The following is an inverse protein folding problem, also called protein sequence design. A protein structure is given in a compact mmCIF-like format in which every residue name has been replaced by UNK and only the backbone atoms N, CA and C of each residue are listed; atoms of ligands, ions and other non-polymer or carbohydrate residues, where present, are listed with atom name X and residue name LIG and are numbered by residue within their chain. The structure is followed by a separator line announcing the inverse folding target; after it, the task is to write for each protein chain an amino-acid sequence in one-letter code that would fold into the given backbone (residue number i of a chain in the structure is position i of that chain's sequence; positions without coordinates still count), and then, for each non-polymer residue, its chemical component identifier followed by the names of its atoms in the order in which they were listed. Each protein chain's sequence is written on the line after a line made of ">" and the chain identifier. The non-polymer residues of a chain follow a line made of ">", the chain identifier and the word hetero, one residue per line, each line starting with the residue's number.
data_IF_998832900382
#
_entry.id   IF_998832900382
#
_cell.length_a   1.000
_cell.length_b   1.000
_cell.length_c   1.000
_cell.angle_alpha   90.00
_cell.angle_beta   90.00
_cell.angle_gamma   90.00
#
_symmetry.space_group_name_H-M   'P 1'
#
loop_
_entity.id
_entity.type
_entity.pdbx_description
1 polymer ?
#
# COMPACT_ATOMS: atom_id res chain seq x y z
N UNK A 1 32.26 55.92 -27.92
CA UNK A 1 31.06 55.40 -26.96
C UNK A 1 30.96 53.72 -26.45
N UNK A 2 31.08 54.05 -25.27
CA UNK A 2 31.29 54.04 -24.23
C UNK A 2 31.12 53.28 -23.04
N UNK A 3 32.47 53.11 -22.38
CA UNK A 3 32.03 51.79 -20.94
C UNK A 3 31.46 52.02 -19.83
N UNK A 4 30.86 50.77 -19.48
CA UNK A 4 30.54 51.08 -17.87
C UNK A 4 30.41 49.09 -17.30
N UNK A 5 31.05 48.30 -16.55
CA UNK A 5 31.66 48.55 -15.45
C UNK A 5 31.35 49.09 -14.51
N UNK A 6 30.14 47.82 -13.89
CA UNK A 6 30.16 48.12 -12.49
C UNK A 6 30.50 46.58 -11.65
N UNK A 7 31.51 46.70 -10.32
CA UNK A 7 31.66 46.24 -9.57
C UNK A 7 31.69 46.28 -8.60
N UNK A 8 32.19 45.27 -7.78
CA UNK A 8 31.96 45.01 -6.05
C UNK A 8 30.83 45.30 -5.15
N UNK A 9 30.77 44.81 -3.89
CA UNK A 9 31.56 43.79 -3.03
C UNK A 9 30.55 43.57 -1.47
N UNK A 10 30.88 43.01 -0.78
CA UNK A 10 30.70 42.37 0.10
C UNK A 10 29.42 41.60 0.31
N UNK A 11 29.16 40.30 1.27
CA UNK A 11 30.36 40.64 2.48
C UNK A 11 30.28 39.07 3.02
N UNK A 12 31.38 38.90 3.69
CA UNK A 12 31.84 37.82 4.77
C UNK A 12 30.77 38.27 6.29
N UNK A 13 30.63 36.62 6.15
CA UNK A 13 30.32 36.81 8.08
C UNK A 13 30.32 34.70 8.32
N UNK A 14 31.94 34.62 8.47
CA UNK A 14 32.20 33.66 9.52
C UNK A 14 32.01 33.63 10.83
N UNK A 15 30.99 32.86 11.37
CA UNK A 15 30.58 33.24 12.98
C UNK A 15 31.24 31.33 13.17
N UNK A 16 32.58 31.78 14.02
CA UNK A 16 33.18 30.44 14.78
C UNK A 16 32.26 30.81 16.05
N UNK A 17 32.78 29.63 16.74
CA UNK A 17 32.26 28.98 18.33
C UNK A 17 31.12 28.73 18.67
N UNK A 18 30.22 27.18 19.32
CA UNK A 18 31.48 27.35 20.59
C UNK A 18 31.78 25.85 20.76
N UNK A 19 33.15 25.32 21.15
CA UNK A 19 33.61 24.33 21.63
C UNK A 19 32.99 24.28 23.63
N UNK A 20 32.22 23.17 23.91
CA UNK A 20 32.38 23.10 25.24
C UNK A 20 31.89 21.55 25.60
N UNK A 21 32.29 21.19 26.64
CA UNK A 21 32.40 19.40 26.67
C UNK A 21 31.65 19.00 27.62
N UNK A 22 31.17 17.93 27.23
CA UNK A 22 31.46 16.39 28.46
C UNK A 22 30.76 16.52 30.31
N UNK A 23 29.76 15.93 30.39
CA UNK A 23 29.85 14.27 31.63
C UNK A 23 28.88 13.88 31.26
N UNK A 24 28.76 12.63 30.91
CA UNK A 24 28.55 11.21 31.51
C UNK A 24 27.13 11.04 32.53
N UNK A 25 26.00 10.18 31.94
CA UNK A 25 25.57 9.44 32.51
C UNK A 25 24.44 8.18 32.14
N UNK A 26 24.68 7.29 31.78
CA UNK A 26 24.03 5.79 32.20
C UNK A 26 22.71 5.87 31.11
N UNK A 27 22.66 5.22 30.39
CA UNK A 27 21.79 3.92 30.18
C UNK A 27 22.38 3.08 28.62
N UNK A 28 23.37 2.16 28.74
CA UNK A 28 23.28 1.64 27.52
C UNK A 28 21.69 0.62 27.03
N UNK A 29 20.82 0.90 26.37
CA UNK A 29 19.74 0.30 26.06
C UNK A 29 20.50 -0.63 24.88
N UNK A 30 21.46 -1.73 25.59
CA UNK A 30 21.85 -2.86 24.59
C UNK A 30 20.73 -3.63 24.33
N UNK A 31 20.13 -3.31 22.96
CA UNK A 31 19.10 -3.55 21.75
C UNK A 31 18.70 -3.50 20.69
N UNK A 32 19.77 -3.22 19.62
CA UNK A 32 20.35 -3.86 18.35
C UNK A 32 20.19 -5.20 18.56
N UNK A 33 19.52 -5.52 19.06
CA UNK A 33 19.13 -7.56 18.35
C UNK A 33 19.75 -7.56 17.08
N UNK A 34 20.72 -7.56 16.55
CA UNK A 34 21.15 -7.77 14.96
C UNK A 34 20.14 -9.53 15.21
N UNK A 35 18.98 -9.11 14.40
CA UNK A 35 17.98 -10.39 14.22
C UNK A 35 18.99 -11.44 13.75
N UNK A 36 20.14 -12.39 14.59
CA UNK A 36 20.73 -13.35 13.64
C UNK A 36 19.71 -14.20 12.76
N UNK A 37 19.55 -14.50 11.25
CA UNK A 37 18.72 -15.24 11.03
C UNK A 37 18.36 -16.64 11.02
N UNK A 38 17.34 -16.92 11.79
CA UNK A 38 16.93 -18.02 12.12
C UNK A 38 16.76 -19.04 10.85
N UNK A 39 16.35 -18.29 9.52
CA UNK A 39 16.72 -18.35 8.35
C UNK A 39 18.08 -18.92 7.46
N UNK A 40 17.67 -19.97 7.03
CA UNK A 40 18.96 -20.52 6.37
C UNK A 40 19.70 -19.59 4.63
N UNK A 41 18.91 -18.10 5.10
CA UNK A 41 19.44 -16.89 3.99
C UNK A 41 20.43 -15.91 4.71
N UNK A 42 21.13 -15.77 3.97
CA UNK A 42 22.03 -14.50 4.25
C UNK A 42 21.31 -13.02 4.85
N UNK A 43 21.90 -11.97 5.48
CA UNK A 43 20.92 -10.88 6.33
C UNK A 43 20.83 -9.79 4.99
N UNK A 44 20.23 -9.46 5.51
CA UNK A 44 19.64 -8.22 4.52
C UNK A 44 21.21 -7.49 4.28
N UNK A 45 21.98 -6.76 4.82
CA UNK A 45 23.42 -6.33 5.21
C UNK A 45 24.63 -7.20 4.00
N UNK A 46 24.53 -8.35 4.29
CA UNK A 46 24.95 -9.67 3.32
C UNK A 46 24.56 -9.32 1.97
N UNK A 47 23.55 -9.34 1.89
CA UNK A 47 23.24 -9.83 0.25
C UNK A 47 23.59 -7.84 -0.03
N UNK A 48 23.26 -6.97 0.71
CA UNK A 48 23.70 -5.83 -0.02
C UNK A 48 25.03 -5.27 -0.31
N UNK A 49 26.09 -5.80 0.50
CA UNK A 49 27.61 -5.86 0.21
C UNK A 49 28.13 -7.05 -0.74
N UNK A 50 27.15 -7.97 -1.35
CA UNK A 50 27.37 -8.87 -2.39
C UNK A 50 26.38 -8.22 -3.56
N UNK A 51 25.65 -7.20 -3.32
CA UNK A 51 25.24 -6.36 -4.60
C UNK A 51 26.42 -5.60 -5.09
N UNK A 52 26.72 -4.73 -3.98
CA UNK A 52 28.00 -3.54 -3.77
C UNK A 52 29.25 -4.28 -4.95
N UNK A 53 29.74 -5.41 -4.05
CA UNK A 53 30.44 -6.12 -4.29
C UNK A 53 30.59 -6.72 -6.03
N UNK A 54 29.23 -7.24 -6.45
CA UNK A 54 29.17 -7.38 -8.24
C UNK A 54 28.94 -6.58 -8.89
N UNK A 55 28.44 -5.59 -8.41
CA UNK A 55 28.28 -3.95 -9.21
C UNK A 55 29.81 -3.22 -9.25
N UNK A 56 30.54 -3.68 -8.46
CA UNK A 56 32.11 -3.15 -8.33
C UNK A 56 32.65 -3.78 -9.64
N UNK A 57 32.50 -4.93 -9.37
CA UNK A 57 33.63 -6.19 -10.44
C UNK A 57 33.07 -5.77 -11.77
N UNK A 58 31.73 -5.41 -12.10
CA UNK A 58 30.94 -5.55 -13.39
C UNK A 58 31.99 -4.05 -13.56
N UNK A 59 31.53 -3.15 -13.31
CA UNK A 59 32.47 -1.51 -13.40
C UNK A 59 33.77 -2.01 -13.61
N UNK A 60 34.73 -2.37 -12.68
CA UNK A 60 36.12 -2.62 -12.80
C UNK A 60 36.43 -3.33 -14.32
N UNK A 61 35.59 -4.23 -14.86
CA UNK A 61 35.71 -5.03 -15.89
C UNK A 61 35.32 -4.81 -17.05
N UNK A 62 34.40 -3.75 -17.16
CA UNK A 62 34.28 -2.83 -17.96
C UNK A 62 35.34 -1.79 -18.10
N UNK A 63 35.23 -1.32 -16.94
CA UNK A 63 36.95 0.17 -17.20
C UNK A 63 38.19 -0.78 -17.89
N UNK A 64 38.75 -1.95 -17.08
CA UNK A 64 39.76 -2.76 -17.64
C UNK A 64 39.38 -2.56 -19.18
N UNK A 65 38.38 -3.52 -19.70
CA UNK A 65 37.97 -3.18 -20.99
C UNK A 65 38.22 -1.79 -21.64
N UNK A 66 37.61 -0.72 -21.31
CA UNK A 66 37.82 0.71 -22.38
C UNK A 66 39.29 1.48 -22.26
N UNK A 67 39.99 0.72 -20.81
CA UNK A 67 41.71 0.89 -21.09
C UNK A 67 42.30 -0.14 -22.27
N UNK A 68 41.75 -1.05 -22.37
CA UNK A 68 42.56 -2.22 -23.14
C UNK A 68 42.34 -1.24 -25.03
N UNK A 69 41.02 -1.07 -24.91
CA UNK A 69 40.65 -1.04 -26.60
C UNK A 69 41.69 0.57 -26.69
N UNK A 70 42.05 1.83 -26.01
CA UNK A 70 42.81 2.56 -25.78
C UNK A 70 44.02 2.01 -26.00
N UNK A 71 44.23 1.12 -25.53
CA UNK A 71 45.80 1.12 -25.73
C UNK A 71 46.21 0.18 -26.71
N UNK A 72 45.15 -0.69 -27.51
CA UNK A 72 44.93 -1.35 -28.73
C UNK A 72 45.40 -0.14 -29.81
N UNK A 73 44.69 0.76 -30.13
CA UNK A 73 45.11 2.12 -30.75
C UNK A 73 46.47 2.55 -31.43
N UNK A 74 47.38 1.66 -29.99
CA UNK A 74 48.56 2.03 -29.82
C UNK A 74 49.58 1.31 -30.54
N UNK A 75 48.80 -0.01 -30.38
CA UNK A 75 49.59 -1.47 -31.74
C UNK A 75 49.70 -1.16 -33.48
N UNK A 76 50.49 -1.60 -33.80
CA UNK A 76 50.68 -1.77 -34.88
C UNK A 76 49.36 -3.11 -35.60
N UNK A 77 49.20 -3.87 -34.82
CA UNK A 77 48.18 -4.82 -35.23
C UNK A 77 46.77 -4.24 -34.32
N UNK A 78 45.98 -3.13 -34.40
CA UNK A 78 44.84 -2.87 -33.77
C UNK A 78 43.33 -3.79 -34.30
N UNK A 79 43.56 -4.47 -35.03
CA UNK A 79 42.47 -5.58 -34.93
C UNK A 79 42.59 -6.35 -34.23
N UNK A 80 44.07 -7.65 -34.20
CA UNK A 80 44.30 -8.52 -33.86
C UNK A 80 44.24 -7.81 -32.31
N UNK A 81 44.80 -7.02 -31.62
CA UNK A 81 44.75 -6.52 -30.10
C UNK A 81 43.30 -6.45 -29.93
N UNK A 82 42.71 -5.70 -30.26
CA UNK A 82 41.00 -5.43 -30.53
C UNK A 82 39.98 -6.63 -30.19
N UNK A 83 40.10 -7.85 -30.95
CA UNK A 83 39.88 -8.69 -31.27
C UNK A 83 40.25 -10.18 -29.53
N UNK A 84 41.57 -9.79 -29.06
CA UNK A 84 41.53 -10.37 -28.00
C UNK A 84 41.29 -9.63 -27.01
N UNK A 85 41.18 -8.56 -26.96
CA UNK A 85 41.01 -7.86 -25.51
C UNK A 85 39.26 -8.11 -25.30
N UNK A 86 38.38 -8.22 -26.65
CA UNK A 86 36.88 -8.78 -26.81
C UNK A 86 36.78 -10.19 -26.06
N UNK A 87 37.35 -11.22 -26.55
CA UNK A 87 37.09 -12.37 -26.16
C UNK A 87 37.79 -12.25 -24.94
N UNK A 88 38.89 -11.99 -24.24
CA UNK A 88 38.72 -11.75 -22.82
C UNK A 88 37.99 -10.89 -22.02
N UNK A 89 37.53 -10.30 -22.51
CA UNK A 89 35.96 -9.69 -21.45
C UNK A 89 35.30 -10.62 -22.20
N UNK A 90 34.81 -11.18 -22.93
CA UNK A 90 33.67 -12.17 -23.04
C UNK A 90 33.84 -13.74 -22.07
N UNK A 91 35.15 -13.78 -21.92
CA UNK A 91 35.33 -14.80 -21.03
C UNK A 91 34.98 -14.30 -19.42
N UNK A 92 35.42 -12.90 -19.35
CA UNK A 92 35.50 -12.65 -17.87
C UNK A 92 34.18 -12.69 -17.33
N UNK A 93 33.49 -11.51 -18.14
CA UNK A 93 31.85 -11.34 -18.31
C UNK A 93 30.70 -12.64 -17.97
N UNK A 94 31.21 -13.71 -18.30
CA UNK A 94 30.57 -14.93 -18.84
C UNK A 94 30.45 -15.44 -16.98
N UNK A 95 32.20 -15.11 -16.83
CA UNK A 95 32.41 -15.85 -15.70
C UNK A 95 31.56 -14.90 -14.03
N UNK A 96 31.79 -14.17 -14.47
CA UNK A 96 30.75 -12.76 -13.45
C UNK A 96 29.40 -13.33 -13.77
N UNK A 97 28.85 -13.17 -14.79
CA UNK A 97 27.04 -13.43 -14.91
C UNK A 97 27.09 -14.49 -14.22
N UNK A 98 27.88 -15.93 -14.56
CA UNK A 98 27.61 -16.89 -13.79
C UNK A 98 26.99 -16.88 -12.05
N UNK A 99 28.29 -15.67 -11.34
CA UNK A 99 28.09 -15.60 -10.08
C UNK A 99 26.76 -14.30 -10.18
N UNK A 100 26.34 -13.60 -10.49
CA UNK A 100 25.27 -12.79 -10.73
C UNK A 100 24.06 -13.05 -10.79
N UNK A 101 24.02 -14.39 -11.53
CA UNK A 101 22.67 -15.27 -12.09
C UNK A 101 22.03 -16.00 -10.91
N UNK A 102 23.51 -16.95 -9.84
CA UNK A 102 23.04 -17.22 -9.24
C UNK A 102 22.91 -16.36 -7.74
N UNK A 103 23.19 -15.30 -7.99
CA UNK A 103 22.81 -14.50 -6.80
C UNK A 103 21.16 -14.13 -6.80
N UNK A 104 21.04 -13.35 -8.11
CA UNK A 104 19.76 -13.08 -8.39
C UNK A 104 18.64 -14.76 -8.25
N UNK A 105 19.39 -15.62 -8.42
CA UNK A 105 18.46 -16.71 -8.02
C UNK A 105 17.77 -17.05 -6.59
N UNK A 106 19.20 -16.90 -5.79
CA UNK A 106 19.19 -16.70 -4.30
C UNK A 106 17.74 -15.45 -4.14
N UNK A 107 18.47 -14.19 -4.53
CA UNK A 107 17.31 -13.52 -4.13
C UNK A 107 15.79 -14.03 -5.05
N UNK A 108 15.22 -14.12 -5.41
CA UNK A 108 14.25 -14.66 -6.19
C UNK A 108 13.62 -15.38 -4.94
N UNK A 109 14.46 -16.78 -4.56
CA UNK A 109 13.73 -17.54 -3.25
C UNK A 109 13.55 -16.74 -2.19
N UNK A 110 14.13 -15.56 -1.79
CA UNK A 110 13.85 -14.92 -0.68
C UNK A 110 12.89 -14.15 -0.91
N UNK A 111 12.70 -13.75 -2.15
CA UNK A 111 11.25 -13.10 -1.99
C UNK A 111 10.14 -13.56 -2.41
N UNK A 112 10.15 -14.69 -3.08
CA UNK A 112 9.14 -15.79 -2.77
C UNK A 112 8.89 -15.87 -1.57
N UNK A 113 9.43 -16.31 -0.91
CA UNK A 113 9.31 -16.78 0.81
C UNK A 113 8.84 -15.72 1.44
N UNK A 114 8.98 -14.62 1.64
CA UNK A 114 8.58 -12.87 1.69
C UNK A 114 7.13 -12.91 1.26
N UNK A 115 6.87 -13.00 0.51
CA UNK A 115 5.59 -13.04 -0.69
C UNK A 115 4.78 -14.26 0.22
N UNK A 116 5.20 -15.42 0.15
CA UNK A 116 4.15 -16.26 0.87
C UNK A 116 4.09 -16.33 2.14
N UNK A 117 5.35 -15.79 3.15
CA UNK A 117 4.81 -15.44 4.62
C UNK A 117 3.53 -14.36 4.49
N UNK A 118 3.59 -12.99 3.41
CA UNK A 118 2.88 -12.03 3.80
C UNK A 118 1.46 -12.37 3.51
N UNK A 119 1.79 -13.05 2.21
CA UNK A 119 -0.35 -14.02 1.87
C UNK A 119 -0.90 -14.66 3.01
N UNK A 120 -0.01 -15.79 3.36
CA UNK A 120 -0.11 -16.19 4.43
C UNK A 120 -0.64 -15.71 5.66
N UNK A 121 -0.35 -14.08 6.50
CA UNK A 121 -0.50 -13.59 7.28
C UNK A 121 -1.69 -12.66 6.89
N UNK A 122 -2.11 -11.94 5.61
CA UNK A 122 -2.70 -11.30 5.52
C UNK A 122 -4.45 -12.77 5.19
N UNK A 123 -3.97 -13.65 4.95
CA UNK A 123 -5.41 -14.74 4.67
C UNK A 123 -5.86 -14.97 5.99
N UNK A 124 -4.94 -15.34 7.03
CA UNK A 124 -5.28 -15.47 8.42
C UNK A 124 -5.61 -14.90 9.07
N UNK A 125 -5.60 -12.95 8.67
CA UNK A 125 -6.36 -11.93 9.33
C UNK A 125 -7.68 -11.71 8.52
N UNK A 126 -7.83 -12.25 7.02
CA UNK A 126 -8.58 -12.00 6.65
C UNK A 126 -9.71 -12.99 6.74
N UNK A 127 -9.39 -14.22 7.44
CA UNK A 127 -10.09 -15.22 7.89
C UNK A 127 -10.87 -15.14 9.53
N UNK A 128 -10.22 -14.47 9.51
CA UNK A 128 -10.31 -14.11 11.94
C UNK A 128 -11.53 -13.25 11.38
N UNK A 129 -11.73 -11.63 10.89
CA UNK A 129 -12.04 -10.92 10.16
C UNK A 129 -13.48 -11.42 9.82
N UNK A 130 -13.73 -12.36 9.06
CA UNK A 130 -14.44 -12.68 8.76
C UNK A 130 -15.29 -13.40 9.57
N UNK A 131 -14.84 -14.37 10.19
CA UNK A 131 -15.38 -15.17 11.37
C UNK A 131 -15.99 -14.03 12.41
N UNK A 132 -15.04 -13.30 12.59
CA UNK A 132 -16.07 -12.05 13.41
C UNK A 132 -16.97 -11.72 12.78
N UNK A 133 -16.88 -10.91 11.98
CA UNK A 133 -18.17 -10.51 11.12
C UNK A 133 -19.41 -11.79 11.07
N UNK A 134 -19.12 -12.66 10.80
CA UNK A 134 -20.31 -13.81 11.00
C UNK A 134 -21.01 -14.05 12.23
N UNK A 135 -20.01 -13.89 13.52
CA UNK A 135 -20.21 -14.16 14.89
C UNK A 135 -21.26 -12.78 14.96
N UNK A 136 -20.61 -11.58 14.33
CA UNK A 136 -21.72 -10.37 14.76
C UNK A 136 -22.86 -10.21 13.93
N UNK A 137 -22.97 -10.71 12.79
CA UNK A 137 -24.16 -11.15 12.26
C UNK A 137 -24.67 -12.32 12.90
N UNK A 138 -24.59 -13.58 13.51
CA UNK A 138 -25.61 -14.56 14.07
C UNK A 138 -25.87 -14.68 15.12
N UNK A 139 -25.59 -12.97 15.94
CA UNK A 139 -26.00 -12.79 17.53
C UNK A 139 -27.18 -12.09 16.94
N UNK A 140 -26.63 -10.65 15.76
CA UNK A 140 -27.65 -9.68 15.46
C UNK A 140 -28.83 -10.49 15.21
N UNK A 141 -28.86 -11.10 14.27
CA UNK A 141 -29.93 -12.41 13.40
C UNK A 141 -30.58 -12.60 15.01
N UNK A 142 -30.06 -13.24 15.86
CA UNK A 142 -30.89 -13.86 17.03
C UNK A 142 -31.15 -12.35 17.94
N UNK A 143 -31.24 -11.71 18.06
CA UNK A 143 -31.50 -10.54 18.75
C UNK A 143 -32.50 -10.02 18.03
N UNK A 144 -32.60 -10.01 16.42
CA UNK A 144 -33.56 -9.61 15.92
C UNK A 144 -34.95 -10.61 15.98
N UNK A 145 -34.69 -12.05 16.01
CA UNK A 145 -35.60 -12.94 15.97
C UNK A 145 -35.87 -12.57 17.41
N UNK A 146 -35.39 -12.52 18.29
CA UNK A 146 -35.76 -13.09 19.74
C UNK A 146 -36.81 -11.33 20.16
N UNK A 147 -36.29 -10.24 19.44
CA UNK A 147 -37.21 -8.75 19.39
C UNK A 147 -38.17 -9.05 18.92
N UNK A 148 -38.51 -9.73 17.69
CA UNK A 148 -39.32 -10.05 16.54
C UNK A 148 -40.35 -10.73 17.75
N UNK A 149 -40.10 -12.10 18.22
CA UNK A 149 -41.26 -12.89 19.16
C UNK A 149 -41.69 -11.88 20.25
N UNK A 150 -40.95 -11.07 21.00
CA UNK A 150 -41.26 -10.07 22.08
C UNK A 150 -42.00 -9.21 21.38
N UNK A 151 -42.19 -8.65 20.53
CA UNK A 151 -43.15 -7.55 19.58
C UNK A 151 -44.62 -8.50 19.31
N UNK A 152 -44.15 -9.99 18.90
CA UNK A 152 -45.38 -10.75 18.55
C UNK A 152 -46.10 -11.05 19.92
N UNK A 153 -45.10 -10.87 20.82
CA UNK A 153 -46.55 -11.65 21.98
C UNK A 153 -47.10 -10.45 23.08
N UNK A 154 -46.10 -9.20 22.50
CA UNK A 154 -46.67 -7.85 23.26
C UNK A 154 -48.34 -7.20 22.02
N UNK A 155 -47.99 -7.96 20.79
CA UNK A 155 -49.34 -7.52 19.86
C UNK A 155 -50.20 -8.36 20.11
N UNK A 156 -50.44 -9.54 20.28
CA UNK A 156 -50.88 -11.04 20.70
C UNK A 156 -51.80 -10.36 21.99
N UNK A 157 -51.18 -10.13 22.97
CA UNK A 157 -51.58 -9.67 24.26
C UNK A 157 -52.26 -8.15 24.41
N UNK A 158 -52.35 -7.22 23.50
CA UNK A 158 -52.56 -6.29 23.18
C UNK A 158 -53.92 -6.26 22.09
N UNK A 159 -54.21 -7.79 21.19
CA UNK A 159 -55.38 -7.82 20.45
C UNK A 159 -56.49 -8.36 21.28
N UNK A 160 -57.59 -7.61 20.84
CA UNK A 160 -58.85 -7.97 21.48
C UNK A 160 -59.09 -7.09 23.00
N UNK A 161 -57.78 -5.99 23.20
CA UNK A 161 -58.49 -4.87 23.84
C UNK A 161 -58.79 -3.61 23.70
N UNK A 162 -59.35 -3.15 24.04
CA UNK A 162 -59.58 -1.98 23.72
C UNK A 162 -58.44 -0.81 23.32
N UNK A 163 -57.67 -0.86 24.01
CA UNK A 163 -56.38 -0.55 23.21
C UNK A 163 -55.69 -0.62 22.45
N UNK A 164 -55.42 -1.67 22.26
CA UNK A 164 -54.88 -2.87 20.97
C UNK A 164 -55.95 -2.19 19.71
N UNK A 165 -57.43 -2.58 19.80
CA UNK A 165 -58.07 -1.77 18.51
C UNK A 165 -57.81 -0.03 18.31
N UNK A 166 -57.95 0.67 19.12
CA UNK A 166 -57.15 2.01 18.69
C UNK A 166 -55.98 2.50 18.14
N UNK A 167 -54.76 1.32 18.77
CA UNK A 167 -53.33 1.67 18.34
C UNK A 167 -53.75 1.40 16.44
N UNK A 168 -54.13 0.09 16.39
CA UNK A 168 -54.32 -0.49 15.13
C UNK A 168 -54.97 0.70 14.27
N UNK A 169 -56.12 1.34 14.50
CA UNK A 169 -57.14 2.09 13.71
C UNK A 169 -56.17 3.30 13.56
N UNK A 170 -55.67 3.85 14.21
CA UNK A 170 -54.24 5.11 14.17
C UNK A 170 -53.61 4.55 13.01
N UNK A 171 -53.05 3.28 12.89
CA UNK A 171 -51.78 2.94 11.97
C UNK A 171 -52.93 2.68 10.47
N UNK A 172 -53.52 2.34 11.04
CA UNK A 172 -54.88 2.24 9.64
C UNK A 172 -54.80 3.65 8.82
N UNK A 173 -55.15 4.01 9.88
CA UNK A 173 -55.45 5.98 9.28
C UNK A 173 -54.10 6.55 8.79
N UNK A 174 -52.89 6.33 9.38
CA UNK A 174 -51.52 6.78 8.74
C UNK A 174 -51.22 6.14 7.91
N UNK A 175 -51.07 4.66 7.42
CA UNK A 175 -50.83 4.05 6.32
C UNK A 175 -51.93 4.89 5.07
N UNK A 176 -53.01 4.73 5.42
CA UNK A 176 -54.34 5.57 4.38
C UNK A 176 -53.63 6.62 3.59
N UNK A 177 -53.16 7.87 4.60
CA UNK A 177 -52.72 9.02 4.29
C UNK A 177 -51.61 8.80 3.75
N UNK A 178 -50.42 8.11 3.83
CA UNK A 178 -49.40 7.35 3.26
C UNK A 178 -49.65 6.88 1.71
N UNK A 179 -50.32 5.96 1.72
CA UNK A 179 -51.01 5.33 0.36
C UNK A 179 -51.46 6.65 -0.16
N UNK A 180 -52.95 7.13 0.21
CA UNK A 180 -53.13 8.33 -0.39
C UNK A 180 -52.43 9.56 -1.10
N UNK A 181 -51.20 9.81 -0.51
CA UNK A 181 -49.99 10.64 -0.90
C UNK A 181 -48.76 10.06 -2.18
N UNK A 182 -48.66 8.93 -2.26
CA UNK A 182 -48.05 7.99 -3.14
C UNK A 182 -48.87 8.27 -4.00
N UNK A 183 -50.41 7.96 -4.34
CA UNK A 183 -51.09 7.73 -5.55
C UNK A 183 -51.55 9.30 -5.71
N UNK A 184 -51.12 10.34 -4.93
CA UNK A 184 -51.19 11.96 -5.35
C UNK A 184 -50.06 11.96 -6.31
N UNK A 185 -48.53 11.39 -5.51
CA UNK A 185 -47.50 11.88 -6.42
C UNK A 185 -47.03 10.70 -7.68
N UNK A 186 -47.65 9.74 -7.97
CA UNK A 186 -47.70 8.96 -8.75
C UNK A 186 -48.84 9.21 -10.01
N UNK A 187 -50.00 10.37 -9.65
CA UNK A 187 -50.59 10.86 -10.78
C UNK A 187 -50.20 11.52 -11.32
N UNK A 188 -49.90 10.92 -12.73
CA UNK A 188 -49.23 11.35 -13.86
C UNK A 188 -50.35 11.95 -15.04
N UNK A 189 -51.42 11.98 -14.68
CA UNK A 189 -52.84 12.32 -15.25
C UNK A 189 -52.94 14.23 -15.09
N UNK A 190 -53.24 14.53 -16.31
CA UNK A 190 -53.29 16.15 -16.13
C UNK A 190 -54.88 16.30 -15.19
N UNK A 191 -55.04 16.88 -13.91
CA UNK A 191 -56.55 17.20 -13.12
C UNK A 191 -57.83 17.36 -14.36
N UNK A 192 -58.40 16.79 -14.08
CA UNK A 192 -59.75 17.20 -15.19
C UNK A 192 -59.91 18.55 -14.89
N UNK A 193 -60.45 18.77 -16.00
CA UNK A 193 -60.59 20.79 -16.12
C UNK A 193 -62.01 20.66 -15.00
N UNK A 194 -61.98 22.00 -14.41
CA UNK A 194 -63.45 21.91 -13.62
C UNK A 194 -64.50 21.88 -14.03
N UNK A 195 -65.58 21.34 -13.80
CA UNK A 195 -66.93 21.24 -14.68
C UNK A 195 -67.36 22.76 -14.54
N UNK A 196 -67.95 23.41 -15.86
CA UNK A 196 -68.93 24.57 -15.57
C UNK A 196 -69.49 24.93 -14.43
N UNK A 197 -69.33 25.93 -14.12
CA UNK A 197 -70.14 26.65 -12.73
C UNK A 197 -71.67 26.77 -13.63
N UNK A 198 -72.56 25.80 -13.14
CA UNK A 198 -73.99 26.47 -13.65
C UNK A 198 -74.25 28.13 -13.37
N UNK A 199 -74.63 28.93 -14.09
CA UNK A 199 -74.33 29.97 -14.09
C UNK A 199 -75.20 30.89 -13.38
N UNK A 200 -75.06 32.11 -13.05
CA UNK A 200 -76.05 32.98 -12.28
C UNK A 200 -75.76 32.90 -10.88
#
# INVERSE_FOLDING_TARGET
>A
MMKMFFSLLACVCVTAWCVEPSVNAAAPASGVVASQPLSGFPSDAERNEERVRLTRERQALEDKYRQEMKLCYQNFDVNSCRLQARDRRIEADTALRKQELRFNAQERQIHADEARRSLADRNSEASQKKAQAERAASIAASKERADANAQKQIDHALQGTKRGDYEQKQREAVQRRADAEKKLRERNKEPAAPLPVPGQ
#
